data_IF_107160319145
#
_entry.id   IF_107160319145
#
_cell.length_a   1.000
_cell.length_b   1.000
_cell.length_c   1.000
_cell.angle_alpha   90.00
_cell.angle_beta   90.00
_cell.angle_gamma   90.00
#
_symmetry.space_group_name_H-M   'P 1'
#
loop_
_entity.id
_entity.type
_entity.pdbx_description
1 polymer ?
#
# COMPACT_ATOMS: atom_id res chain seq x y z
N UNK A 1 12.55 -26.85 -20.48
CA UNK A 1 13.23 -27.75 -19.14
C UNK A 1 12.71 -28.56 -18.90
N UNK A 2 12.05 -29.75 -18.28
CA UNK A 2 11.29 -30.65 -17.70
C UNK A 2 10.56 -29.88 -16.40
N UNK A 3 9.84 -29.37 -16.17
CA UNK A 3 9.16 -29.12 -14.75
C UNK A 3 9.98 -30.16 -14.09
N UNK A 4 10.40 -29.27 -12.43
CA UNK A 4 10.44 -30.46 -11.66
C UNK A 4 9.02 -30.11 -10.23
N UNK A 5 8.77 -31.62 -10.40
CA UNK A 5 7.46 -32.12 -9.28
C UNK A 5 8.54 -31.52 -7.74
N UNK A 6 7.56 -30.83 -6.96
CA UNK A 6 8.33 -30.36 -5.31
C UNK A 6 7.00 -30.44 -4.91
N UNK A 7 6.83 -31.14 -4.02
CA UNK A 7 5.68 -31.52 -2.86
C UNK A 7 4.08 -31.92 -3.50
N UNK A 8 3.93 -30.40 -4.33
CA UNK A 8 2.61 -30.73 -5.01
C UNK A 8 2.61 -30.29 -6.37
N UNK A 9 1.87 -30.44 -7.18
CA UNK A 9 1.66 -30.06 -8.72
C UNK A 9 1.69 -28.67 -9.19
N UNK A 10 1.17 -27.99 -7.69
CA UNK A 10 0.92 -26.33 -7.88
C UNK A 10 2.00 -24.98 -7.38
N UNK A 11 3.21 -25.81 -7.02
CA UNK A 11 3.81 -25.72 -6.12
C UNK A 11 3.22 -24.64 -4.82
N UNK A 12 2.66 -25.23 -4.24
CA UNK A 12 1.28 -24.40 -3.02
C UNK A 12 2.63 -24.37 -2.13
N UNK A 13 2.89 -26.11 -1.56
CA UNK A 13 3.73 -26.50 -0.20
C UNK A 13 4.85 -25.74 -0.34
N UNK A 14 5.64 -26.22 -1.62
CA UNK A 14 7.29 -25.12 -1.64
C UNK A 14 6.90 -23.97 -0.87
N UNK A 15 6.55 -23.09 -1.81
CA UNK A 15 6.16 -21.75 -1.69
C UNK A 15 5.78 -21.27 -0.63
N UNK A 16 4.33 -21.70 0.62
CA UNK A 16 4.38 -21.47 1.70
C UNK A 16 5.47 -22.17 2.14
N UNK A 17 6.26 -22.76 2.46
CA UNK A 17 7.32 -23.22 3.03
C UNK A 17 8.52 -22.26 3.19
N UNK A 18 8.84 -21.42 2.00
CA UNK A 18 9.61 -21.38 1.48
C UNK A 18 9.51 -19.36 2.36
N UNK A 19 8.22 -19.21 2.46
CA UNK A 19 7.60 -18.13 2.51
C UNK A 19 7.75 -17.98 4.01
N UNK A 20 7.54 -18.84 4.80
CA UNK A 20 7.19 -19.34 6.20
C UNK A 20 9.01 -19.30 6.94
N UNK A 21 9.66 -20.05 6.46
CA UNK A 21 11.04 -19.72 6.58
C UNK A 21 11.96 -18.06 6.65
N UNK A 22 11.40 -17.86 5.28
CA UNK A 22 12.23 -16.51 5.09
C UNK A 22 11.55 -15.10 5.94
N UNK A 23 10.21 -15.59 6.43
CA UNK A 23 9.99 -14.60 7.29
C UNK A 23 10.20 -14.44 8.74
N UNK A 24 10.62 -16.14 8.86
CA UNK A 24 10.46 -16.34 10.86
C UNK A 24 11.89 -15.95 11.10
N UNK A 25 12.64 -16.33 9.63
CA UNK A 25 14.44 -15.65 9.62
C UNK A 25 14.05 -14.24 9.72
N UNK A 26 13.47 -13.73 9.12
CA UNK A 26 13.59 -12.30 8.87
C UNK A 26 13.23 -11.54 10.18
N UNK A 27 11.62 -11.89 11.05
CA UNK A 27 11.34 -12.37 12.70
C UNK A 27 12.39 -12.31 13.45
N UNK A 28 13.62 -13.59 13.89
CA UNK A 28 14.35 -13.85 14.67
C UNK A 28 15.17 -12.68 14.73
N UNK A 29 15.74 -12.30 13.49
CA UNK A 29 16.93 -11.08 12.99
C UNK A 29 16.06 -10.12 13.66
N UNK A 30 15.16 -9.40 13.45
CA UNK A 30 14.61 -7.98 13.50
C UNK A 30 14.06 -8.38 15.21
N UNK A 31 13.69 -9.57 15.82
CA UNK A 31 13.39 -9.33 17.20
C UNK A 31 14.76 -9.68 18.26
N UNK A 32 15.80 -9.92 17.77
CA UNK A 32 17.00 -10.73 18.38
C UNK A 32 17.79 -8.86 18.23
N UNK A 33 17.77 -8.46 17.42
CA UNK A 33 18.47 -6.81 17.35
C UNK A 33 17.53 -6.42 17.59
N UNK A 34 16.37 -6.24 17.94
CA UNK A 34 15.17 -5.29 17.89
C UNK A 34 15.31 -4.31 16.51
N UNK A 35 15.28 -4.75 15.56
CA UNK A 35 15.72 -4.19 14.31
C UNK A 35 14.27 -4.10 13.19
N UNK A 36 13.80 -3.14 13.41
CA UNK A 36 12.30 -2.76 12.41
C UNK A 36 12.61 -2.52 11.12
N UNK A 37 13.54 -1.96 10.65
CA UNK A 37 14.33 -1.54 9.62
C UNK A 37 14.11 -2.78 8.10
N UNK A 38 13.85 -3.89 8.42
CA UNK A 38 14.44 -5.02 7.53
C UNK A 38 12.48 -5.90 7.09
N UNK A 39 11.55 -5.30 8.20
CA UNK A 39 10.24 -5.95 8.00
C UNK A 39 9.78 -5.67 6.86
N UNK A 40 9.64 -4.54 6.24
CA UNK A 40 8.27 -3.96 4.78
C UNK A 40 9.95 -4.48 3.81
N UNK A 41 11.57 -4.53 4.18
CA UNK A 41 11.44 -5.34 2.64
C UNK A 41 12.05 -6.85 2.79
N UNK A 42 11.71 -7.36 3.84
CA UNK A 42 11.67 -9.14 3.43
C UNK A 42 10.05 -9.40 3.19
N UNK A 43 9.61 -8.28 2.62
CA UNK A 43 7.99 -8.92 2.63
C UNK A 43 8.19 -8.90 1.07
N UNK A 44 8.92 -7.47 0.45
CA UNK A 44 8.78 -7.58 -1.01
C UNK A 44 10.04 -8.31 -1.72
N UNK A 45 11.17 -8.67 -0.74
CA UNK A 45 11.77 -9.51 -1.46
C UNK A 45 11.85 -11.01 -1.41
N UNK A 46 10.73 -11.63 0.00
CA UNK A 46 10.44 -12.83 -0.59
C UNK A 46 9.35 -12.77 -1.70
N UNK A 47 8.31 -11.78 -2.14
CA UNK A 47 7.77 -11.97 -3.26
C UNK A 47 8.60 -11.90 -4.78
N UNK A 48 9.73 -11.09 -4.77
CA UNK A 48 10.70 -11.46 -5.84
C UNK A 48 11.02 -13.06 -5.99
N UNK A 49 11.53 -13.89 -4.73
CA UNK A 49 12.42 -14.98 -4.15
C UNK A 49 11.44 -15.72 -4.63
N UNK A 50 9.95 -16.04 -4.26
CA UNK A 50 8.84 -17.18 -4.76
C UNK A 50 8.38 -17.00 -6.37
N UNK A 51 8.88 -15.84 -7.07
CA UNK A 51 8.54 -15.20 -8.55
C UNK A 51 9.80 -16.20 -8.99
N UNK A 52 11.14 -15.44 -8.84
CA UNK A 52 12.74 -16.52 -9.32
C UNK A 52 12.21 -18.20 -9.07
N UNK A 53 11.92 -18.45 -7.68
CA UNK A 53 11.95 -19.77 -7.28
C UNK A 53 10.81 -20.49 -8.11
N UNK A 54 9.95 -20.36 -8.30
CA UNK A 54 8.78 -21.49 -8.52
C UNK A 54 9.00 -20.74 -10.43
N UNK A 55 9.59 -19.73 -11.24
CA UNK A 55 9.69 -19.92 -12.42
C UNK A 55 10.85 -21.07 -12.55
N UNK A 56 11.84 -20.92 -12.28
CA UNK A 56 13.14 -21.57 -12.32
C UNK A 56 12.76 -23.03 -12.29
N UNK A 57 12.07 -23.54 -11.54
CA UNK A 57 11.24 -24.83 -10.64
C UNK A 57 10.59 -25.37 -11.87
N UNK A 58 9.64 -24.46 -12.53
CA UNK A 58 8.28 -24.70 -13.25
C UNK A 58 9.14 -24.96 -14.46
N UNK A 59 10.66 -24.34 -14.98
CA UNK A 59 11.67 -24.09 -16.46
C UNK A 59 10.48 -23.98 -17.76
N UNK A 60 9.30 -23.12 -17.34
CA UNK A 60 8.60 -22.34 -18.15
C UNK A 60 9.00 -21.20 -18.96
N UNK A 61 9.81 -21.13 -19.69
CA UNK A 61 9.73 -19.57 -20.46
C UNK A 61 9.49 -18.96 -21.53
N UNK A 62 7.74 -19.19 -21.60
CA UNK A 62 6.80 -18.75 -22.64
C UNK A 62 6.64 -16.90 -22.47
N UNK A 63 6.33 -16.76 -23.45
CA UNK A 63 6.28 -15.08 -23.13
C UNK A 63 5.65 -14.83 -21.76
N UNK A 64 4.31 -15.26 -21.83
CA UNK A 64 3.24 -15.07 -20.40
C UNK A 64 4.40 -15.14 -19.30
N UNK A 65 4.84 -16.54 -18.79
CA UNK A 65 5.93 -16.32 -18.17
C UNK A 65 6.75 -15.24 -17.69
N UNK A 66 7.34 -15.09 -18.88
CA UNK A 66 8.39 -13.87 -18.77
C UNK A 66 8.02 -12.81 -18.21
N UNK A 67 6.80 -12.58 -18.52
CA UNK A 67 6.25 -10.76 -18.54
C UNK A 67 5.81 -11.25 -17.20
N UNK A 68 5.00 -12.14 -16.58
CA UNK A 68 4.65 -12.10 -15.17
C UNK A 68 5.72 -11.61 -14.23
N UNK A 69 6.43 -13.02 -14.29
CA UNK A 69 7.75 -13.09 -13.45
C UNK A 69 8.39 -11.71 -13.62
N UNK A 70 8.65 -11.06 -14.45
CA UNK A 70 9.07 -9.41 -14.83
C UNK A 70 8.68 -8.56 -14.08
N UNK A 71 7.24 -8.88 -13.91
CA UNK A 71 6.79 -7.47 -13.70
C UNK A 71 6.49 -7.66 -12.38
N UNK A 72 6.29 -8.61 -11.70
CA UNK A 72 6.17 -9.03 -9.90
C UNK A 72 7.75 -8.78 -9.52
N UNK A 73 8.62 -9.18 -10.58
CA UNK A 73 10.50 -8.53 -10.05
C UNK A 73 10.23 -7.67 -9.72
N UNK A 74 9.95 -6.20 -11.01
CA UNK A 74 10.27 -5.40 -11.02
C UNK A 74 9.82 -4.72 -9.64
N UNK A 75 8.13 -5.03 -9.76
CA UNK A 75 7.08 -4.43 -8.48
C UNK A 75 7.69 -4.78 -7.49
N UNK A 76 8.52 -6.06 -6.84
CA UNK A 76 9.78 -6.27 -5.63
C UNK A 76 10.29 -5.47 -5.10
N UNK A 77 11.27 -5.20 -6.55
CA UNK A 77 12.50 -4.42 -6.13
C UNK A 77 12.46 -2.73 -6.19
N UNK A 78 11.12 -2.54 -7.13
CA UNK A 78 10.95 -1.05 -6.18
C UNK A 78 10.19 -0.90 -5.43
N UNK A 79 9.31 -1.70 -4.81
CA UNK A 79 8.65 -2.07 -2.96
C UNK A 79 9.76 -1.92 -2.24
N UNK A 80 10.89 -2.99 -2.12
CA UNK A 80 11.75 -3.63 -1.55
C UNK A 80 12.94 -1.93 -1.15
N UNK A 81 13.31 -1.78 -2.48
CA UNK A 81 14.29 -0.34 -2.44
C UNK A 81 13.59 0.87 -2.16
N UNK A 82 12.43 0.97 -2.50
CA UNK A 82 11.88 2.32 -1.83
C UNK A 82 12.05 2.21 -0.44
N UNK A 83 11.01 1.25 0.33
CA UNK A 83 10.80 0.85 1.46
C UNK A 83 12.25 0.98 2.30
N UNK A 84 13.07 0.27 1.87
CA UNK A 84 14.50 0.40 2.47
C UNK A 84 15.00 1.69 2.52
N UNK A 85 15.56 2.42 1.37
CA UNK A 85 15.72 3.82 1.27
C UNK A 85 15.21 4.48 2.24
N UNK A 86 13.67 4.79 2.41
CA UNK A 86 13.05 5.46 3.54
C UNK A 86 13.11 5.51 4.33
N UNK A 87 13.31 3.74 5.07
CA UNK A 87 13.90 3.92 6.48
C UNK A 87 15.11 4.41 7.00
N UNK A 88 16.63 3.52 6.09
CA UNK A 88 17.25 4.18 6.38
C UNK A 88 17.72 6.05 6.08
N UNK A 89 17.11 6.54 5.44
CA UNK A 89 16.74 8.27 5.52
C UNK A 89 16.68 8.76 6.48
N UNK A 90 15.24 8.01 6.74
CA UNK A 90 14.36 9.27 8.00
C UNK A 90 14.17 8.37 9.17
N UNK A 91 15.16 7.09 9.82
CA UNK A 91 15.61 6.83 11.02
C UNK A 91 14.62 5.50 11.42
N UNK A 92 13.48 5.36 11.43
CA UNK A 92 12.38 4.92 11.61
C UNK A 92 11.13 4.34 11.46
N UNK A 93 10.25 3.42 11.55
CA UNK A 93 9.21 3.48 11.40
C UNK A 93 8.40 3.75 12.63
N UNK A 94 7.13 4.62 12.68
CA UNK A 94 6.53 4.58 13.77
C UNK A 94 5.15 3.32 14.61
N UNK A 95 4.94 2.60 13.18
CA UNK A 95 4.24 1.75 13.82
C UNK A 95 4.35 0.80 14.05
N UNK A 96 6.27 0.51 14.44
CA UNK A 96 6.60 -0.56 14.67
C UNK A 96 7.09 0.01 16.73
N UNK A 97 7.20 1.51 16.64
CA UNK A 97 7.81 1.54 18.16
C UNK A 97 6.96 0.86 19.31
N UNK A 98 5.59 0.95 19.55
CA UNK A 98 4.83 -0.30 20.43
C UNK A 98 5.17 -1.27 20.29
N UNK A 99 5.00 -2.35 19.31
CA UNK A 99 4.94 -3.74 18.61
C UNK A 99 6.08 -4.13 18.90
N UNK A 100 7.45 -3.51 18.49
CA UNK A 100 8.51 -4.68 18.71
C UNK A 100 8.77 -4.79 20.02
N UNK A 101 8.75 -4.31 21.17
CA UNK A 101 8.64 -4.87 22.47
C UNK A 101 8.18 -5.76 22.71
N UNK A 102 6.77 -6.27 22.47
CA UNK A 102 5.95 -7.50 22.46
C UNK A 102 5.85 -8.37 21.23
N UNK A 103 6.49 -9.60 22.13
CA UNK A 103 7.14 -10.71 21.31
C UNK A 103 5.82 -11.34 20.65
N UNK A 104 4.60 -11.72 21.04
CA UNK A 104 3.26 -11.91 20.53
C UNK A 104 2.66 -10.95 19.38
N UNK A 105 2.63 -9.87 19.58
CA UNK A 105 2.63 -8.69 19.10
C UNK A 105 3.42 -8.64 17.73
N UNK A 106 4.65 -8.57 17.93
CA UNK A 106 5.55 -8.70 16.50
C UNK A 106 5.35 -9.55 15.88
N UNK A 107 5.40 -11.18 16.46
CA UNK A 107 5.61 -12.65 15.72
C UNK A 107 3.85 -11.87 15.08
N UNK A 108 2.65 -11.80 15.54
CA UNK A 108 1.66 -11.34 14.62
C UNK A 108 1.65 -10.98 13.37
N UNK A 109 2.52 -9.88 13.50
CA UNK A 109 2.83 -8.76 12.39
C UNK A 109 3.30 -10.04 11.21
N UNK A 110 4.14 -10.39 11.77
CA UNK A 110 5.14 -11.58 10.71
C UNK A 110 4.30 -12.90 10.41
N UNK A 111 3.46 -13.19 11.11
CA UNK A 111 2.68 -13.95 10.80
C UNK A 111 1.85 -13.66 9.41
N UNK A 112 0.77 -12.34 9.72
CA UNK A 112 0.46 -11.87 8.38
C UNK A 112 0.96 -11.17 7.95
N UNK A 113 2.19 -11.55 7.58
CA UNK A 113 3.27 -10.61 6.51
C UNK A 113 3.56 -12.15 5.74
N UNK A 114 3.64 -13.58 6.67
CA UNK A 114 3.52 -15.26 5.80
C UNK A 114 2.13 -14.73 4.87
N UNK A 115 1.07 -14.41 5.47
CA UNK A 115 -0.18 -14.96 4.49
C UNK A 115 -0.24 -14.18 3.34
N UNK A 116 0.32 -13.02 3.77
CA UNK A 116 0.06 -11.66 3.14
C UNK A 116 0.84 -11.91 1.73
N UNK A 117 2.51 -12.16 2.31
CA UNK A 117 3.30 -12.48 0.80
C UNK A 117 2.54 -14.16 -0.18
N UNK A 118 2.50 -14.74 0.63
CA UNK A 118 2.04 -16.30 -0.01
C UNK A 118 0.73 -16.36 -0.29
N UNK A 119 -0.78 -14.91 -0.21
CA UNK A 119 -1.47 -15.27 -0.60
C UNK A 119 -1.38 -14.51 -2.30
N UNK A 120 -0.65 -13.29 -1.91
CA UNK A 120 -0.47 -12.45 -3.87
C UNK A 120 0.47 -13.21 -4.37
N UNK A 121 1.06 -13.81 -4.08
CA UNK A 121 2.19 -14.67 -5.13
C UNK A 121 1.67 -15.98 -5.76
N UNK A 122 -0.25 -16.40 -4.93
CA UNK A 122 -1.01 -17.60 -5.62
C UNK A 122 -0.57 -17.13 -7.12
N UNK A 123 -0.92 -16.35 -7.84
CA UNK A 123 -1.55 -16.05 -9.48
C UNK A 123 0.12 -16.90 -10.20
N UNK A 124 1.00 -16.38 -10.01
CA UNK A 124 2.53 -16.58 -9.97
C UNK A 124 2.83 -17.92 -9.98
N UNK A 125 2.65 -18.38 -9.44
CA UNK A 125 2.74 -19.69 -8.04
C UNK A 125 1.92 -20.90 -8.64
N UNK A 126 0.58 -20.60 -9.17
CA UNK A 126 0.45 -21.40 -9.74
C UNK A 126 0.71 -21.66 -11.47
N UNK A 127 1.02 -20.49 -12.42
CA UNK A 127 1.03 -20.28 -13.48
C UNK A 127 2.96 -21.05 -13.89
N UNK A 128 3.50 -20.85 -13.10
CA UNK A 128 4.96 -21.33 -13.19
C UNK A 128 4.91 -22.86 -12.42
N UNK A 129 3.76 -23.43 -12.32
CA UNK A 129 3.45 -24.74 -11.59
C UNK A 129 3.68 -26.20 -12.80
N UNK A 130 4.24 -27.17 -12.29
CA UNK A 130 3.71 -28.64 -13.40
C UNK A 130 3.11 -28.52 -14.37
N UNK A 131 1.33 -28.42 -13.04
CA UNK A 131 0.42 -28.65 -13.54
C UNK A 131 -0.28 -27.61 -14.73
N UNK A 132 0.55 -26.36 -15.42
CA UNK A 132 0.90 -25.44 -16.44
C UNK A 132 1.96 -25.51 -17.15
N UNK A 133 2.90 -26.19 -17.15
CA UNK A 133 4.15 -26.26 -17.60
C UNK A 133 4.27 -27.13 -19.07
N UNK A 134 3.36 -27.54 -19.13
CA UNK A 134 3.01 -29.15 -20.49
C UNK A 134 2.71 -27.44 -21.27
N UNK A 135 3.82 -28.23 -22.74
CA UNK A 135 3.79 -27.16 -23.78
C UNK A 135 2.27 -27.41 -24.91
N UNK A 136 1.23 -28.46 -24.54
CA UNK A 136 0.97 -28.62 -25.53
C UNK A 136 -0.80 -28.13 -24.87
N UNK A 137 -0.76 -27.77 -23.52
CA UNK A 137 -2.04 -27.08 -23.11
C UNK A 137 -2.12 -25.85 -23.27
N UNK A 138 -1.38 -24.93 -23.88
CA UNK A 138 -0.59 -23.19 -23.16
C UNK A 138 -1.69 -22.67 -24.34
N UNK A 139 -2.54 -22.18 -24.12
CA UNK A 139 -2.81 -20.72 -25.09
C UNK A 139 -2.15 -19.92 -25.55
N UNK A 140 -1.83 -19.82 -26.79
CA UNK A 140 -1.31 -18.57 -27.28
C UNK A 140 -1.19 -17.45 -26.79
N UNK A 141 0.23 -17.02 -26.88
CA UNK A 141 0.11 -15.23 -25.93
C UNK A 141 -0.54 -14.38 -26.93
N UNK A 142 -1.08 -13.35 -26.18
CA UNK A 142 -1.17 -11.97 -27.03
C UNK A 142 -3.51 -12.50 -27.02
N UNK A 143 -3.32 -12.89 -25.83
CA UNK A 143 -5.08 -12.72 -25.55
C UNK A 143 -5.46 -11.65 -25.07
N UNK A 144 -6.91 -11.10 -25.50
CA UNK A 144 -7.40 -10.27 -24.66
C UNK A 144 -6.69 -9.84 -23.00
N UNK A 145 -7.66 -10.69 -22.74
CA UNK A 145 -6.88 -11.05 -20.95
C UNK A 145 -5.17 -10.76 -20.44
N UNK A 146 -4.37 -11.41 -21.63
CA UNK A 146 -2.89 -11.16 -21.42
C UNK A 146 -2.75 -9.40 -21.63
N UNK A 147 -3.63 -8.90 -22.62
CA UNK A 147 -3.37 -7.61 -23.23
C UNK A 147 -4.16 -6.67 -22.04
N UNK A 148 -5.30 -6.88 -21.12
CA UNK A 148 -5.70 -6.16 -20.26
C UNK A 148 -5.03 -6.20 -19.09
N UNK A 149 -4.02 -7.58 -18.73
CA UNK A 149 -3.18 -7.53 -17.81
C UNK A 149 -2.24 -6.61 -17.91
N UNK A 150 -1.42 -6.53 -18.88
CA UNK A 150 -0.22 -5.94 -19.41
C UNK A 150 -0.52 -4.18 -19.35
N UNK A 151 -2.09 -3.84 -19.55
CA UNK A 151 -2.27 -2.27 -19.72
C UNK A 151 -2.38 -2.33 -18.08
N UNK A 152 -3.61 -2.96 -17.20
CA UNK A 152 -3.55 -2.67 -15.90
C UNK A 152 -2.59 -2.85 -15.44
N UNK A 153 -1.16 -3.86 -15.44
CA UNK A 153 0.35 -3.68 -14.50
C UNK A 153 0.79 -2.56 -14.45
N UNK A 154 0.79 -1.77 -15.74
CA UNK A 154 1.62 -0.57 -16.86
C UNK A 154 0.83 0.62 -15.57
N UNK A 155 -0.56 0.64 -16.17
CA UNK A 155 -1.10 1.49 -15.70
C UNK A 155 -1.15 1.53 -13.85
N UNK A 156 -0.97 0.47 -12.99
CA UNK A 156 -0.93 0.11 -11.82
C UNK A 156 0.42 0.61 -11.21
N UNK A 157 1.19 0.65 -11.58
CA UNK A 157 3.06 0.53 -11.81
C UNK A 157 2.97 1.89 -11.51
N UNK A 158 2.76 2.63 -12.66
CA UNK A 158 3.16 4.07 -13.20
C UNK A 158 2.39 5.04 -12.00
N UNK A 159 1.17 4.67 -11.49
CA UNK A 159 0.42 5.06 -10.70
C UNK A 159 0.95 5.06 -9.07
N UNK A 160 1.09 3.98 -8.95
CA UNK A 160 1.96 3.46 -7.26
C UNK A 160 3.37 4.39 -7.60
N UNK A 161 4.24 3.90 -8.45
CA UNK A 161 5.21 5.05 -8.88
C UNK A 161 5.30 6.62 -8.63
N UNK A 162 4.77 7.15 -9.03
CA UNK A 162 4.46 8.51 -9.77
C UNK A 162 4.10 9.24 -7.95
N UNK A 163 2.67 8.86 -7.33
CA UNK A 163 2.03 8.75 -6.24
C UNK A 163 3.53 9.02 -4.84
N UNK A 164 3.75 7.57 -4.85
CA UNK A 164 5.06 7.81 -3.70
C UNK A 164 6.38 8.78 -4.08
N UNK A 165 6.50 8.81 -5.79
CA UNK A 165 8.06 9.77 -6.08
C UNK A 165 7.12 11.53 -5.33
N UNK A 166 5.68 12.01 -5.72
CA UNK A 166 5.17 13.05 -5.51
C UNK A 166 4.89 13.08 -3.59
N UNK A 167 4.82 11.92 -3.12
CA UNK A 167 4.61 12.05 -1.57
C UNK A 167 6.16 12.51 -1.01
N UNK A 168 7.36 11.75 -1.35
CA UNK A 168 8.79 12.19 -0.81
C UNK A 168 8.95 12.76 -1.46
N UNK A 169 8.73 13.66 -2.42
CA UNK A 169 9.31 15.03 -2.88
C UNK A 169 8.80 15.78 -2.00
N UNK A 170 7.40 15.65 -2.14
CA UNK A 170 6.38 16.79 -1.40
C UNK A 170 7.20 16.78 -0.32
N UNK A 171 7.29 16.13 0.43
CA UNK A 171 8.14 16.10 2.16
C UNK A 171 9.05 16.33 2.54
N UNK A 172 10.23 15.84 1.27
CA UNK A 172 11.67 16.42 1.33
C UNK A 172 11.82 18.34 1.51
N UNK A 173 10.57 18.51 0.72
CA UNK A 173 10.68 20.33 0.64
C UNK A 173 9.83 20.67 1.94
N UNK A 174 10.07 19.97 2.70
CA UNK A 174 9.33 20.84 4.25
C UNK A 174 8.17 21.47 3.79
N UNK A 175 6.74 20.63 3.51
CA UNK A 175 6.08 21.67 3.31
C UNK A 175 4.99 22.13 4.69
N UNK A 176 4.08 22.74 4.67
CA UNK A 176 3.34 23.63 5.53
C UNK A 176 2.45 22.60 6.58
N UNK A 177 2.82 22.44 7.54
CA UNK A 177 2.48 21.08 8.65
C UNK A 177 0.63 21.35 8.38
N UNK A 178 0.00 22.28 8.26
CA UNK A 178 -1.40 22.83 8.42
C UNK A 178 -2.09 22.38 7.15
N UNK A 179 -1.72 21.53 6.13
CA UNK A 179 -1.82 21.42 4.63
C UNK A 179 -2.19 20.02 3.88
N UNK A 180 -2.82 19.46 3.37
CA UNK A 180 -2.94 18.15 2.74
C UNK A 180 -1.76 18.31 2.03
N UNK A 181 -1.66 17.21 1.08
CA UNK A 181 -0.51 16.81 -0.21
C UNK A 181 -1.52 17.39 -1.20
N UNK A 182 -1.68 18.16 -1.98
CA UNK A 182 -2.26 18.38 -3.00
C UNK A 182 -1.56 18.18 -4.51
N UNK A 183 -0.78 18.38 -4.48
CA UNK A 183 0.30 17.90 -5.44
C UNK A 183 0.17 16.89 -6.85
N UNK A 184 0.51 16.58 -7.99
CA UNK A 184 0.35 15.90 -8.64
C UNK A 184 -0.50 14.83 -8.36
N UNK A 185 -0.41 13.61 -8.47
CA UNK A 185 -1.81 12.89 -8.66
C UNK A 185 -2.23 12.46 -7.01
N UNK A 186 -1.88 13.33 -6.28
CA UNK A 186 -2.82 13.54 -4.69
C UNK A 186 -3.91 14.67 -4.82
N UNK A 187 -3.49 15.36 -5.99
CA UNK A 187 -4.60 16.15 -6.41
C UNK A 187 -6.16 15.11 -6.57
N UNK A 188 -6.04 14.17 -7.23
CA UNK A 188 -6.95 13.50 -8.02
C UNK A 188 -7.36 12.64 -7.00
N UNK A 189 -6.63 11.77 -6.17
CA UNK A 189 -6.77 10.96 -5.61
C UNK A 189 -5.88 11.13 -4.01
N UNK A 190 -7.02 10.49 -2.96
CA UNK A 190 -6.10 10.59 -0.91
C UNK A 190 -5.39 9.60 -1.29
N UNK A 191 -5.31 8.49 -1.95
CA UNK A 191 -4.26 7.05 -2.24
C UNK A 191 -4.26 6.82 -3.39
N UNK A 192 -3.35 7.56 -4.42
CA UNK A 192 -3.05 7.43 -5.72
C UNK A 192 -2.11 6.02 -5.97
N UNK A 193 -1.26 5.50 -4.52
CA UNK A 193 -0.10 4.77 -4.37
C UNK A 193 -1.70 3.67 -4.57
N UNK A 194 -1.98 3.02 -3.42
CA UNK A 194 -3.33 2.40 -3.24
C UNK A 194 -4.19 1.86 -4.72
N UNK A 195 -4.48 3.01 -5.17
CA UNK A 195 -4.89 2.69 -6.67
C UNK A 195 -4.35 1.55 -7.64
N UNK A 196 -2.72 2.08 -7.25
CA UNK A 196 -2.05 1.66 -8.34
C UNK A 196 -1.78 0.00 -7.95
N UNK A 197 -1.31 -0.03 -7.09
CA UNK A 197 -1.11 -1.75 -6.38
C UNK A 197 -2.41 -2.39 -6.54
N UNK A 198 -3.65 -1.71 -6.50
CA UNK A 198 -4.89 -2.69 -7.13
C UNK A 198 -4.57 -2.91 -8.59
N UNK A 199 -4.39 -2.51 -8.77
CA UNK A 199 -4.53 -2.64 -10.70
C UNK A 199 -3.58 -3.10 -10.67
N UNK A 200 -2.04 -3.21 -10.40
CA UNK A 200 -0.77 -4.24 -10.28
C UNK A 200 -1.42 -5.95 -10.04
N UNK A 201 -1.53 -6.18 -8.87
CA UNK A 201 -2.35 -7.25 -8.71
C UNK A 201 -3.48 -7.58 -9.43
N UNK A 202 -4.32 -6.89 -10.08
CA UNK A 202 -5.57 -7.31 -10.69
C UNK A 202 -5.48 -7.17 -12.26
N UNK A 203 -4.01 -6.71 -13.10
CA UNK A 203 -3.08 -7.33 -14.18
C UNK A 203 -2.07 -8.61 -13.98
N UNK A 204 -1.75 -8.99 -12.77
CA UNK A 204 -1.19 -10.51 -12.69
C UNK A 204 -1.97 -11.18 -13.11
N UNK A 205 -3.30 -11.35 -11.98
CA UNK A 205 -4.10 -12.19 -12.00
C UNK A 205 -4.30 -12.54 -13.81
N UNK A 206 -5.15 -11.07 -14.32
CA UNK A 206 -5.27 -11.41 -15.73
C UNK A 206 -4.41 -11.72 -16.83
N UNK A 207 -2.81 -11.67 -16.37
CA UNK A 207 -2.35 -12.12 -17.33
C UNK A 207 -2.06 -14.00 -16.99
N UNK A 208 -1.99 -14.38 -15.54
CA UNK A 208 -1.90 -15.56 -14.94
C UNK A 208 -3.54 -16.74 -15.14
N UNK A 209 -4.25 -16.06 -15.37
CA UNK A 209 -5.77 -16.73 -15.44
C UNK A 209 -5.92 -17.22 -16.86
N UNK A 210 -5.17 -16.35 -17.61
CA UNK A 210 -5.76 -16.40 -19.44
C UNK A 210 -5.28 -18.32 -19.77
N UNK A 211 -5.03 -18.64 -19.18
CA UNK A 211 -4.53 -20.17 -20.26
C UNK A 211 -6.11 -21.40 -19.42
N UNK A 212 -6.29 -20.93 -18.23
CA UNK A 212 -7.99 -21.26 -18.18
C UNK A 212 -9.09 -21.09 -19.07
N UNK A 213 -8.81 -19.85 -19.52
CA UNK A 213 -9.75 -18.71 -20.39
C UNK A 213 -9.98 -19.91 -21.85
N UNK A 214 -8.71 -19.55 -22.36
CA UNK A 214 -8.25 -20.04 -23.47
C UNK A 214 -7.91 -21.25 -24.17
N UNK A 215 -6.84 -22.09 -22.87
CA UNK A 215 -6.70 -23.43 -22.95
C UNK A 215 -7.16 -24.68 -22.76
N UNK A 216 -6.74 -25.42 -23.08
CA UNK A 216 -7.24 -26.83 -22.66
C UNK A 216 -6.50 -27.51 -21.57
N UNK A 217 -7.28 -26.99 -20.49
CA UNK A 217 -6.85 -27.67 -19.23
C UNK A 217 -7.77 -28.43 -18.31
N UNK A 218 -6.83 -29.40 -17.56
CA UNK A 218 -7.81 -30.14 -16.52
C UNK A 218 -8.53 -29.31 -15.35
N UNK A 219 -9.96 -29.76 -15.07
CA UNK A 219 -11.03 -28.72 -14.26
C UNK A 219 -9.54 -28.49 -13.42
N UNK A 220 -9.24 -29.21 -12.49
CA UNK A 220 -8.71 -29.16 -11.14
C UNK A 220 -7.46 -27.66 -11.28
N UNK A 221 -7.02 -27.73 -12.74
CA UNK A 221 -6.02 -26.47 -12.80
C UNK A 221 -6.62 -25.45 -13.03
N UNK A 222 -7.79 -25.30 -13.86
CA UNK A 222 -8.96 -24.13 -13.71
C UNK A 222 -9.30 -23.61 -12.85
N UNK A 223 -9.39 -24.56 -11.73
CA UNK A 223 -10.34 -24.16 -10.44
C UNK A 223 -9.12 -23.47 -9.85
N UNK A 224 -7.68 -23.74 -9.89
CA UNK A 224 -6.82 -23.66 -8.91
C UNK A 224 -6.14 -21.77 -9.67
N UNK A 225 -6.35 -21.75 -11.37
CA UNK A 225 -5.91 -20.66 -11.71
C UNK A 225 -7.60 -18.95 -11.55
N UNK A 226 -8.48 -19.64 -11.35
CA UNK A 226 -9.56 -18.94 -11.09
C UNK A 226 -9.58 -18.65 -9.35
N UNK A 227 -8.84 -19.52 -8.54
CA UNK A 227 -8.97 -19.38 -7.07
C UNK A 227 -7.58 -18.51 -6.76
N UNK A 228 -6.95 -18.42 -7.61
CA UNK A 228 -5.93 -17.12 -7.76
C UNK A 228 -6.53 -15.72 -7.44
N UNK A 229 -7.42 -15.81 -8.16
CA UNK A 229 -8.48 -14.25 -7.84
C UNK A 229 -8.59 -13.45 -6.26
N UNK A 230 -8.32 -14.85 -5.54
CA UNK A 230 -7.91 -14.37 -3.85
C UNK A 230 -6.63 -13.02 -3.93
N UNK A 231 -5.81 -13.32 -4.88
CA UNK A 231 -4.57 -12.47 -4.62
C UNK A 231 -5.37 -10.94 -4.85
N UNK A 232 -5.73 -10.64 -5.98
CA UNK A 232 -5.73 -9.10 -6.03
C UNK A 232 -7.84 -8.75 -4.79
N UNK A 233 -7.77 -9.57 -4.54
CA UNK A 233 -8.88 -9.17 -4.00
C UNK A 233 -8.45 -9.02 -2.53
N UNK A 234 -7.53 -10.11 -1.91
CA UNK A 234 -7.01 -9.96 -0.33
C UNK A 234 -6.25 -8.44 -0.14
N UNK A 235 -5.39 -7.96 -1.55
CA UNK A 235 -4.63 -7.16 -1.69
C UNK A 235 -5.50 -5.77 -1.27
N UNK A 236 -7.10 -5.91 -2.28
CA UNK A 236 -7.71 -4.72 -2.40
C UNK A 236 -8.72 -4.92 -0.95
N UNK A 237 -8.31 -6.11 -0.02
CA UNK A 237 -9.31 -6.05 1.25
C UNK A 237 -8.56 -5.45 2.50
N UNK A 238 -6.99 -5.78 2.37
CA UNK A 238 -5.62 -5.24 3.32
C UNK A 238 -6.52 -3.37 2.82
N UNK A 239 -5.97 -2.92 2.01
CA UNK A 239 -5.82 -1.89 1.85
C UNK A 239 -7.01 -0.93 1.42
N UNK A 240 -8.64 -1.86 1.90
CA UNK A 240 -10.06 -1.02 2.11
C UNK A 240 -10.15 -1.04 3.49
N UNK A 241 -9.85 -2.51 3.58
CA UNK A 241 -10.13 -2.16 5.16
C UNK A 241 -9.58 -2.48 6.89
N UNK A 242 -8.12 -2.89 6.24
CA UNK A 242 -7.07 -3.16 7.12
C UNK A 242 -6.12 -2.20 7.04
N UNK A 243 -5.04 -2.76 6.90
CA UNK A 243 -3.33 -1.79 6.33
C UNK A 243 -3.76 -0.72 5.88
N UNK A 244 -4.51 -0.34 5.07
CA UNK A 244 -4.55 0.70 3.91
C UNK A 244 -4.80 1.98 4.27
N UNK A 245 -5.99 2.25 3.77
CA UNK A 245 -7.11 3.24 3.82
C UNK A 245 -7.89 3.87 5.41
N UNK A 246 -8.07 2.52 6.66
CA UNK A 246 -8.32 2.70 7.77
C UNK A 246 -7.49 3.65 8.87
N UNK A 247 -5.93 3.04 8.64
CA UNK A 247 -5.03 3.36 9.65
C UNK A 247 -3.89 4.34 8.55
N UNK A 248 -4.84 4.99 7.51
CA UNK A 248 -4.09 6.04 7.03
C UNK A 248 -4.80 7.82 6.87
N UNK A 249 -6.49 7.20 6.67
CA UNK A 249 -7.12 7.79 7.04
C UNK A 249 -7.41 9.02 8.06
N UNK A 250 -7.82 8.22 9.12
CA UNK A 250 -8.42 8.34 10.55
C UNK A 250 -6.98 9.26 11.69
N UNK A 251 -5.44 8.52 10.88
CA UNK A 251 -4.21 9.03 11.84
C UNK A 251 -4.51 10.64 11.36
N UNK A 252 -4.66 10.77 9.83
CA UNK A 252 -4.06 11.85 9.23
C UNK A 252 -5.58 12.86 9.43
N UNK A 253 -6.73 12.49 9.19
CA UNK A 253 -7.85 13.78 10.12
C UNK A 253 -7.85 14.29 11.28
N UNK A 254 -7.50 13.20 12.14
CA UNK A 254 -6.95 13.47 13.56
C UNK A 254 -5.92 14.51 14.12
N UNK A 255 -4.52 14.27 13.14
CA UNK A 255 -3.73 15.11 12.82
C UNK A 255 -4.46 16.60 12.89
N UNK A 256 -4.99 16.91 12.03
CA UNK A 256 -5.36 18.02 11.80
C UNK A 256 -6.59 18.93 12.21
N UNK A 257 -7.29 18.12 12.98
CA UNK A 257 -8.23 18.57 13.95
C UNK A 257 -7.39 18.90 15.08
N UNK A 258 -6.29 17.91 16.03
CA UNK A 258 -4.99 18.52 17.19
C UNK A 258 -4.40 20.17 16.39
N UNK A 259 -4.46 20.21 15.19
CA UNK A 259 -3.83 21.54 14.90
C UNK A 259 -4.80 22.79 15.23
N UNK A 260 -5.77 22.42 14.68
CA UNK A 260 -7.02 23.49 14.95
C UNK A 260 -7.62 23.91 16.29
N UNK A 261 -7.48 22.47 17.21
CA UNK A 261 -8.05 22.42 18.56
C UNK A 261 -7.13 21.70 19.05
N UNK A 262 -5.72 22.42 19.31
CA UNK A 262 -5.03 21.72 20.40
C UNK A 262 -5.85 21.65 22.16
N UNK A 263 -5.27 20.39 22.53
CA UNK A 263 -5.57 20.31 23.86
C UNK A 263 -5.25 21.25 24.93
N UNK A 264 -5.78 21.39 26.15
CA UNK A 264 -5.62 22.62 27.15
C UNK A 264 -4.02 22.14 27.47
N UNK A 265 -3.80 23.13 27.73
CA UNK A 265 -1.95 22.76 28.21
C UNK A 265 -0.77 22.58 27.20
N UNK A 266 -0.94 22.53 25.99
CA UNK A 266 -0.36 22.19 24.97
C UNK A 266 0.47 23.24 24.40
N UNK A 267 0.04 24.38 25.20
CA UNK A 267 0.84 25.72 24.28
C UNK A 267 2.28 26.48 25.08
N UNK A 268 3.00 25.33 25.57
CA UNK A 268 4.16 26.00 26.04
C UNK A 268 5.13 25.87 25.37
N UNK A 269 5.15 25.41 23.77
CA UNK A 269 6.72 25.17 23.21
C UNK A 269 6.46 25.50 22.08
N UNK A 270 5.65 26.75 21.66
CA UNK A 270 5.57 27.40 20.35
C UNK A 270 5.40 28.85 20.22
N UNK A 271 5.54 29.33 21.23
CA UNK A 271 5.89 30.59 22.09
C UNK A 271 7.30 31.31 21.95
N UNK A 272 7.97 30.49 22.71
CA UNK A 272 9.96 30.51 22.91
C UNK A 272 10.74 31.18 22.12
N UNK A 273 10.18 31.23 20.34
CA UNK A 273 11.24 31.05 19.42
C UNK A 273 11.09 32.84 19.14
N UNK A 274 10.01 33.17 19.27
CA UNK A 274 9.74 34.83 18.41
C UNK A 274 9.53 35.87 19.74
N UNK A 275 10.34 35.31 21.30
CA UNK A 275 10.02 36.32 22.18
C UNK A 275 11.39 36.83 21.94
N UNK A 276 12.22 37.17 21.93
CA UNK A 276 13.94 37.28 22.27
C UNK A 276 14.09 38.40 21.18
N UNK A 277 13.17 39.03 20.58
CA UNK A 277 14.14 40.11 20.27
C UNK A 277 12.83 41.81 20.76
N UNK A 278 11.96 41.60 21.22
CA UNK A 278 11.33 43.19 21.03
C UNK A 278 10.85 42.87 23.02
N UNK A 279 12.05 43.51 24.20
CA UNK A 279 11.41 43.83 25.62
C UNK A 279 12.44 45.02 25.38
N UNK A 280 11.78 46.09 24.80
CA UNK A 280 11.93 47.31 25.89
C UNK A 280 10.85 48.38 25.22
N UNK A 281 9.96 48.53 26.41
CA UNK A 281 9.27 49.63 26.18
C UNK A 281 7.64 49.37 25.57
N UNK A 282 6.89 48.94 25.91
CA UNK A 282 5.61 49.94 26.07
C UNK A 282 4.84 49.26 26.86
N UNK A 283 3.91 50.43 28.15
CA UNK A 283 2.68 49.97 28.64
C UNK A 283 1.55 49.61 28.18
N UNK A 284 0.99 48.64 29.09
CA UNK A 284 -0.75 48.62 29.28
C UNK A 284 -1.46 48.53 27.86
N UNK A 285 -1.01 47.62 27.09
CA UNK A 285 -2.86 47.75 26.10
C UNK A 285 -3.27 46.07 26.01
N UNK A 286 -4.82 46.56 26.42
CA UNK A 286 -5.62 44.96 26.07
C UNK A 286 -5.50 44.88 24.84
N UNK A 287 -4.86 44.28 24.08
CA UNK A 287 -5.14 44.04 22.65
C UNK A 287 -3.95 43.05 22.16
N UNK A 288 -3.92 42.03 22.63
CA UNK A 288 -3.11 40.77 22.35
C UNK A 288 -3.96 40.14 21.03
N UNK A 289 -3.09 41.02 19.66
CA UNK A 289 -4.11 41.11 18.04
C UNK A 289 -4.47 38.97 18.11
N UNK A 290 -6.07 39.71 17.21
CA UNK A 290 -6.69 38.00 16.94
C UNK A 290 -6.06 37.40 15.90
N UNK A 291 -5.19 37.84 15.26
CA UNK A 291 -4.50 37.27 13.90
C UNK A 291 -3.38 35.63 13.93
N UNK A 292 -3.23 35.50 15.32
CA UNK A 292 -2.58 34.26 15.68
C UNK A 292 -3.44 33.35 15.92
N UNK A 293 -4.84 33.36 16.83
CA UNK A 293 -5.91 33.05 17.07
C UNK A 293 -6.65 32.18 16.01
N UNK A 294 -6.61 33.08 14.76
CA UNK A 294 -6.98 32.85 13.59
C UNK A 294 -6.41 31.60 12.73
N UNK A 295 -5.01 32.04 12.73
CA UNK A 295 -4.27 30.93 11.79
C UNK A 295 -4.11 29.63 12.23
N UNK A 296 -4.35 29.49 13.70
CA UNK A 296 -4.60 27.78 14.47
C UNK A 296 -6.02 27.76 13.82
N UNK A 297 -6.99 28.43 13.84
CA UNK A 297 -8.57 27.76 13.27
C UNK A 297 -9.11 27.24 11.84
N UNK A 298 -7.88 26.95 11.08
CA UNK A 298 -8.45 26.54 9.61
C UNK A 298 -7.51 25.44 9.52
N UNK A 299 -6.65 24.88 9.61
CA UNK A 299 -6.04 23.56 9.20
C UNK A 299 -7.41 22.16 8.85
N UNK A 300 -8.41 22.21 10.16
CA UNK A 300 -9.41 21.46 10.00
C UNK A 300 -10.34 21.61 8.92
N UNK A 301 -10.75 22.92 8.94
CA UNK A 301 -11.72 22.85 8.07
C UNK A 301 -10.81 22.97 6.17
N UNK A 302 -9.59 23.36 6.28
CA UNK A 302 -9.25 22.86 4.90
C UNK A 302 -8.81 21.74 4.97
N UNK A 303 -9.04 20.67 5.61
CA UNK A 303 -8.88 19.53 5.25
C UNK A 303 -9.94 18.94 4.88
N UNK A 304 -11.33 19.30 5.72
CA UNK A 304 -12.70 19.02 5.46
C UNK A 304 -12.60 19.50 3.88
N UNK A 305 -12.64 20.55 3.39
CA UNK A 305 -12.42 20.99 1.83
C UNK A 305 -11.59 20.24 1.28
N UNK A 306 -10.67 19.95 1.30
CA UNK A 306 -9.67 18.81 0.58
C UNK A 306 -10.78 17.80 0.39
N UNK A 307 -10.85 16.82 1.27
CA UNK A 307 -12.16 15.65 1.43
C UNK A 307 -13.25 15.59 0.74
N UNK A 308 -13.66 16.20 0.62
CA UNK A 308 -14.61 16.66 0.10
C UNK A 308 -14.91 16.97 -1.41
N UNK A 309 -13.54 17.69 -2.01
CA UNK A 309 -13.42 18.03 -3.24
C UNK A 309 -12.21 16.35 -4.14
N UNK A 310 -12.01 15.92 -3.03
CA UNK A 310 -10.83 14.48 -3.59
C UNK A 310 -11.35 13.31 -3.07
N UNK A 311 -11.25 12.64 -4.18
CA UNK A 311 -11.47 11.00 -4.41
C UNK A 311 -10.92 10.53 -3.22
N UNK A 312 -11.11 9.38 -2.66
CA UNK A 312 -10.82 8.67 -1.86
C UNK A 312 -9.67 7.72 -2.68
N UNK A 313 -9.90 6.61 -3.33
CA UNK A 313 -8.87 5.96 -4.28
C UNK A 313 -8.81 6.09 -5.69
N UNK A 314 -10.00 5.89 -6.54
CA UNK A 314 -10.12 6.41 -8.23
C UNK A 314 -9.72 7.31 -7.99
N UNK A 315 -8.47 7.92 -9.19
CA UNK A 315 -7.91 9.37 -9.69
C UNK A 315 -9.45 9.97 -10.27
N UNK A 316 -10.01 11.30 -9.96
CA UNK A 316 -11.27 12.17 -10.67
C UNK A 316 -10.20 13.60 -10.15
N UNK A 317 -10.76 14.45 -11.70
CA UNK A 317 -10.66 15.85 -11.59
C UNK A 317 -11.47 16.03 -10.20
N UNK A 318 -11.07 17.12 -9.61
CA UNK A 318 -11.56 17.54 -8.14
C UNK A 318 -13.10 18.28 -8.31
N UNK A 319 -12.77 18.87 -9.86
CA UNK A 319 -14.40 19.09 -10.31
C UNK A 319 -15.16 18.63 -10.41
N UNK A 320 -15.21 17.49 -11.07
CA UNK A 320 -16.08 16.22 -11.21
C UNK A 320 -16.82 15.30 -9.42
N UNK A 321 -15.81 15.36 -8.72
CA UNK A 321 -15.55 14.27 -7.49
C UNK A 321 -16.78 15.51 -6.77
N UNK A 322 -16.26 16.55 -6.43
CA UNK A 322 -17.35 17.73 -5.71
C UNK A 322 -18.69 17.36 -6.13
N UNK A 323 -19.03 17.20 -7.38
CA UNK A 323 -20.57 17.36 -8.22
C UNK A 323 -21.08 16.14 -7.76
N UNK A 324 -20.45 15.16 -7.35
CA UNK A 324 -20.91 13.64 -7.13
C UNK A 324 -21.90 13.53 -6.01
N UNK A 325 -23.36 13.29 -6.18
CA UNK A 325 -24.03 12.93 -5.08
C UNK A 325 -23.35 12.09 -4.07
N UNK A 326 -23.51 12.35 -2.81
CA UNK A 326 -22.79 11.19 -1.71
C UNK A 326 -23.04 9.55 -1.80
N UNK A 327 -23.92 9.10 -2.01
CA UNK A 327 -24.08 7.89 -2.48
C UNK A 327 -23.54 7.12 -3.68
N UNK A 328 -23.15 8.30 -4.83
CA UNK A 328 -22.01 7.78 -5.89
C UNK A 328 -20.58 7.64 -5.10
N UNK A 329 -20.41 8.58 -4.39
CA UNK A 329 -18.57 8.74 -3.43
C UNK A 329 -19.24 7.66 -2.89
N UNK A 330 -19.70 6.97 -1.97
CA UNK A 330 -19.59 6.38 -0.97
C UNK A 330 -20.28 4.54 -1.92
N UNK A 331 -21.10 4.51 -2.64
CA UNK A 331 -21.13 3.23 -3.61
C UNK A 331 -19.57 2.85 -4.30
N UNK A 332 -19.96 3.75 -5.66
CA UNK A 332 -18.95 3.63 -6.31
C UNK A 332 -17.39 3.44 -6.12
N UNK A 333 -17.28 4.76 -5.22
CA UNK A 333 -16.13 5.21 -5.06
C UNK A 333 -15.28 4.85 -3.59
N UNK A 334 -16.07 3.84 -3.27
CA UNK A 334 -15.55 3.15 -2.26
C UNK A 334 -15.24 4.64 -0.92
N UNK A 335 -16.10 5.74 -1.19
CA UNK A 335 -15.98 6.88 0.37
C UNK A 335 -16.75 6.53 1.48
N UNK A 336 -16.28 5.30 1.87
CA UNK A 336 -17.30 5.02 2.90
C UNK A 336 -16.92 5.40 4.44
N UNK A 337 -18.16 5.96 4.75
CA UNK A 337 -18.29 6.72 6.36
C UNK A 337 -17.65 5.96 7.31
N UNK A 338 -16.90 5.06 7.33
CA UNK A 338 -15.65 4.23 8.19
C UNK A 338 -14.59 5.03 8.35
N UNK A 339 -14.21 5.33 6.90
CA UNK A 339 -13.04 6.46 7.23
C UNK A 339 -13.18 8.08 7.35
N UNK A 340 -14.17 8.85 8.01
CA UNK A 340 -14.39 9.64 8.49
C UNK A 340 -14.09 9.48 9.95
N UNK A 341 -13.70 10.71 10.23
CA UNK A 341 -12.83 10.84 11.65
C UNK A 341 -13.67 11.91 12.36
N UNK A 342 -14.24 11.29 13.51
CA UNK A 342 -15.66 12.18 14.09
C UNK A 342 -14.97 12.42 15.46
N UNK A 343 -14.31 13.60 15.73
CA UNK A 343 -14.09 14.05 17.20
C UNK A 343 -14.74 13.31 18.25
N UNK A 344 -16.09 13.40 18.47
CA UNK A 344 -16.89 13.02 19.78
C UNK A 344 -16.65 11.76 19.58
N UNK A 345 -16.18 10.87 18.72
CA UNK A 345 -16.49 9.22 18.76
C UNK A 345 -14.92 8.64 19.03
N UNK A 346 -13.68 9.50 18.42
CA UNK A 346 -12.86 8.99 17.88
C UNK A 346 -11.56 9.76 18.96
N UNK A 347 -12.01 10.59 19.85
CA UNK A 347 -10.92 11.06 20.80
C UNK A 347 -11.76 10.44 22.21
N UNK A 348 -12.26 9.82 21.87
CA UNK A 348 -13.03 8.86 23.92
C UNK A 348 -12.26 7.48 23.61
N UNK A 349 -11.76 7.23 22.98
CA UNK A 349 -10.94 6.07 22.94
C UNK A 349 -9.22 5.94 22.39
#
# INVERSE_FOLDING_TARGET
MTPILVLDHFYLSISLLVTIGYQLLGFAIAWTFQFDKITDFTGGSNVFILSLLTWLLGGNFSARNILANVFVMVWAVRLATFLLYRVLKYGSDSRFDDIRSHFFKFLGFWVGQIIWVWTISLPLTILNSPALSERSSYAVWGKATDILGVIFFWIGWSFETSADLHKFMYKASNPPKDKPIDVGLWKWSRHPSYFGEMLCWWGIWLICVTPSLHGSLSPSTKAAQYGAVVSPLFTMSLLLFASGLPTAEKPQARKFYLLSYPPPGSEEDHSSATRRTVESNVEDDSSTTPVARLAASSAWANYQAYRSQTSILLPLPPALYRRLPRFVKQTILCDWPMYEFKPERDLQG
#
